data_IF_234443499925
#
_entry.id   IF_234443499925
#
_cell.length_a   1.000
_cell.length_b   1.000
_cell.length_c   1.000
_cell.angle_alpha   90.00
_cell.angle_beta   90.00
_cell.angle_gamma   90.00
#
_symmetry.space_group_name_H-M   'P 1'
#
loop_
_entity.id
_entity.type
_entity.pdbx_description
1 polymer ?
2 water ?
#
# COMPACT_ATOMS: atom_id res chain seq x y z
N UNK A 6 -10.94 -13.56 16.81
CA UNK A 6 -10.47 -13.65 15.41
C UNK A 6 -11.63 -13.78 14.44
N UNK A 7 -11.57 -13.03 13.34
CA UNK A 7 -12.61 -13.08 12.31
C UNK A 7 -12.01 -13.38 10.93
N UNK A 8 -12.90 -13.81 10.02
CA UNK A 8 -12.50 -14.17 8.66
C UNK A 8 -13.04 -13.16 7.65
N UNK A 9 -14.35 -13.23 7.41
CA UNK A 9 -15.12 -12.40 6.48
C UNK A 9 -14.31 -11.93 5.26
N UNK A 10 -14.26 -10.61 5.05
CA UNK A 10 -13.52 -10.04 3.93
C UNK A 10 -13.02 -8.63 4.24
N UNK A 11 -11.81 -8.32 3.79
CA UNK A 11 -11.21 -7.01 4.04
C UNK A 11 -10.22 -6.62 2.95
N UNK A 12 -9.95 -5.32 2.84
CA UNK A 12 -9.00 -4.80 1.85
C UNK A 12 -7.67 -4.47 2.51
N UNK A 13 -6.58 -4.64 1.76
CA UNK A 13 -5.24 -4.41 2.28
C UNK A 13 -4.40 -3.54 1.34
N UNK A 14 -3.59 -2.66 1.92
CA UNK A 14 -2.72 -1.78 1.14
C UNK A 14 -1.25 -2.10 1.40
N UNK A 15 -0.45 -2.08 0.33
CA UNK A 15 0.99 -2.35 0.42
C UNK A 15 1.78 -1.25 -0.28
N UNK A 16 2.81 -0.73 0.40
CA UNK A 16 3.62 0.35 -0.16
C UNK A 16 5.10 0.16 0.14
N UNK A 17 5.94 0.59 -0.82
CA UNK A 17 7.39 0.52 -0.67
C UNK A 17 8.10 1.32 -1.76
N UNK A 18 9.12 2.07 -1.36
CA UNK A 18 9.88 2.91 -2.28
C UNK A 18 11.17 2.22 -2.73
N UNK A 19 11.48 2.32 -4.02
CA UNK A 19 12.70 1.70 -4.56
C UNK A 19 13.89 2.65 -4.45
N UNK A 20 13.60 3.93 -4.21
CA UNK A 20 14.63 4.95 -4.09
C UNK A 20 15.08 5.15 -2.65
N UNK A 21 15.30 4.04 -1.95
CA UNK A 21 15.74 4.08 -0.56
C UNK A 21 17.19 3.60 -0.44
N UNK A 22 18.12 4.49 -0.76
CA UNK A 22 19.56 4.18 -0.73
C UNK A 22 19.88 2.92 -1.53
N UNK A 23 19.65 2.99 -2.83
CA UNK A 23 19.89 1.87 -3.74
C UNK A 23 20.20 2.35 -5.15
N UNK A 24 19.81 3.59 -5.45
CA UNK A 24 20.02 4.18 -6.77
C UNK A 24 21.51 4.30 -7.10
N UNK A 25 22.15 5.35 -6.59
CA UNK A 25 23.58 5.58 -6.85
C UNK A 25 24.24 6.32 -5.69
N UNK A 26 23.54 6.38 -4.55
CA UNK A 26 24.04 7.07 -3.36
C UNK A 26 25.25 6.35 -2.76
N UNK A 27 26.09 7.11 -2.06
CA UNK A 27 27.28 6.55 -1.42
C UNK A 27 26.98 6.05 0.00
N UNK A 28 25.86 6.54 0.55
CA UNK A 28 25.42 6.19 1.90
C UNK A 28 26.14 7.01 2.97
N UNK A 29 25.39 7.94 3.58
CA UNK A 29 25.96 8.81 4.62
C UNK A 29 25.15 8.74 5.91
N UNK A 30 25.85 8.79 7.05
CA UNK A 30 25.18 8.75 8.36
C UNK A 30 24.41 10.04 8.65
N UNK A 31 24.87 11.15 8.07
CA UNK A 31 24.22 12.45 8.26
C UNK A 31 23.40 12.84 7.03
N UNK A 32 22.25 13.47 7.28
CA UNK A 32 21.34 13.92 6.22
C UNK A 32 20.61 12.75 5.54
N UNK A 33 21.38 11.81 5.01
CA UNK A 33 20.82 10.64 4.35
C UNK A 33 20.04 9.78 5.35
N UNK A 34 19.28 8.81 4.81
CA UNK A 34 18.40 7.94 5.60
C UNK A 34 17.81 8.65 6.82
N UNK A 35 17.49 9.93 6.65
CA UNK A 35 16.87 10.74 7.71
C UNK A 35 15.81 11.69 7.14
N UNK A 36 16.04 12.10 5.87
CA UNK A 36 15.06 12.92 5.16
C UNK A 36 13.93 12.06 4.59
N UNK A 37 14.29 10.84 4.20
CA UNK A 37 13.33 9.85 3.72
C UNK A 37 12.51 9.30 4.89
N UNK A 38 13.17 9.16 6.04
CA UNK A 38 12.53 8.71 7.27
C UNK A 38 11.60 9.79 7.83
N UNK A 39 11.88 11.04 7.46
CA UNK A 39 11.05 12.17 7.88
C UNK A 39 9.76 12.24 7.06
N UNK A 40 9.80 11.65 5.87
CA UNK A 40 8.62 11.57 5.00
C UNK A 40 7.62 10.55 5.55
N UNK A 41 8.13 9.37 5.92
CA UNK A 41 7.31 8.31 6.49
C UNK A 41 6.78 8.69 7.87
N UNK A 42 7.43 9.66 8.51
CA UNK A 42 7.00 10.14 9.82
C UNK A 42 5.79 11.07 9.71
N UNK A 43 5.50 11.48 8.46
CA UNK A 43 4.35 12.34 8.19
C UNK A 43 3.13 11.51 7.80
N UNK A 44 3.38 10.23 7.47
CA UNK A 44 2.32 9.31 7.07
C UNK A 44 1.57 8.75 8.29
N UNK A 45 2.32 8.46 9.35
CA UNK A 45 1.74 7.93 10.58
C UNK A 45 0.94 9.00 11.32
N UNK A 46 1.35 10.26 11.16
CA UNK A 46 0.65 11.39 11.76
C UNK A 46 -0.67 11.66 11.03
N UNK A 47 -0.68 11.41 9.72
CA UNK A 47 -1.86 11.62 8.90
C UNK A 47 -2.78 10.39 8.90
N UNK A 48 -2.41 9.39 9.70
CA UNK A 48 -3.20 8.17 9.83
C UNK A 48 -4.59 8.46 10.38
N UNK A 49 -4.65 9.31 11.41
CA UNK A 49 -5.92 9.67 12.05
C UNK A 49 -6.91 10.27 11.04
N UNK A 50 -7.73 9.39 10.46
CA UNK A 50 -8.74 9.79 9.49
C UNK A 50 -9.89 8.77 9.48
N UNK A 51 -9.53 7.49 9.40
CA UNK A 51 -10.51 6.41 9.39
C UNK A 51 -9.97 5.20 10.17
N UNK A 52 -10.54 4.02 9.91
CA UNK A 52 -10.12 2.79 10.56
C UNK A 52 -8.89 2.19 9.90
N UNK A 53 -7.71 2.68 10.27
CA UNK A 53 -6.46 2.20 9.70
C UNK A 53 -5.35 2.13 10.75
N UNK A 54 -4.55 1.05 10.69
CA UNK A 54 -3.45 0.86 11.63
C UNK A 54 -2.30 0.07 11.00
N UNK A 55 -1.07 0.42 11.40
CA UNK A 55 0.13 -0.27 10.94
C UNK A 55 0.25 -1.64 11.58
N UNK A 56 0.56 -2.65 10.77
CA UNK A 56 0.64 -4.03 11.27
C UNK A 56 2.07 -4.56 11.23
N UNK A 57 2.44 -5.15 10.09
CA UNK A 57 3.75 -5.77 9.94
C UNK A 57 4.75 -4.84 9.25
N UNK A 58 6.03 -4.96 9.68
CA UNK A 58 7.10 -4.16 9.08
C UNK A 58 8.47 -4.75 9.43
N UNK A 59 9.15 -5.25 8.39
CA UNK A 59 10.46 -5.89 8.57
C UNK A 59 11.60 -4.87 8.53
N UNK A 60 11.57 -4.01 7.49
CA UNK A 60 12.61 -3.00 7.32
C UNK A 60 12.04 -1.64 6.96
N UNK A 61 12.11 -1.29 5.68
CA UNK A 61 11.62 -0.01 5.19
C UNK A 61 10.25 -0.13 4.53
N UNK A 62 9.63 -1.30 4.64
CA UNK A 62 8.32 -1.55 4.05
C UNK A 62 7.21 -0.93 4.89
N UNK A 63 6.15 -0.48 4.21
CA UNK A 63 5.00 0.13 4.88
C UNK A 63 3.69 -0.38 4.30
N UNK A 64 2.95 -1.15 5.10
CA UNK A 64 1.68 -1.71 4.67
C UNK A 64 0.58 -1.53 5.72
N UNK A 65 -0.59 -1.10 5.26
CA UNK A 65 -1.73 -0.84 6.14
C UNK A 65 -2.96 -1.64 5.70
N UNK A 66 -3.59 -2.33 6.64
CA UNK A 66 -4.79 -3.11 6.36
C UNK A 66 -6.05 -2.37 6.82
N UNK A 67 -7.16 -2.62 6.13
CA UNK A 67 -8.44 -2.03 6.49
C UNK A 67 -9.29 -3.00 7.32
N UNK A 68 -8.74 -4.19 7.58
CA UNK A 68 -9.43 -5.22 8.36
C UNK A 68 -9.34 -5.00 9.86
N UNK A 69 -9.30 -3.69 10.24
CA UNK A 69 -9.26 -3.34 11.66
C UNK A 69 -10.45 -3.97 12.40
N UNK A 70 -10.26 -4.25 13.70
CA UNK A 70 -11.28 -4.83 14.57
C UNK A 70 -12.71 -4.41 14.23
N UNK A 71 -12.91 -3.11 14.02
CA UNK A 71 -14.21 -2.57 13.63
C UNK A 71 -14.30 -2.38 12.12
N UNK A 72 -14.99 -3.29 11.44
CA UNK A 72 -15.09 -3.25 9.98
C UNK A 72 -16.27 -2.43 9.47
N UNK A 73 -16.05 -1.72 8.37
CA UNK A 73 -17.09 -0.92 7.73
C UNK A 73 -17.38 -1.44 6.33
N UNK A 74 -18.63 -1.30 5.88
CA UNK A 74 -19.02 -1.75 4.54
C UNK A 74 -18.12 -1.20 3.43
N UNK A 75 -17.77 0.10 3.56
CA UNK A 75 -16.93 0.75 2.56
C UNK A 75 -15.44 0.65 2.92
N UNK A 76 -14.98 -0.57 3.18
CA UNK A 76 -13.57 -0.80 3.52
C UNK A 76 -12.66 -0.67 2.31
N UNK A 77 -13.20 -0.98 1.13
CA UNK A 77 -12.46 -0.88 -0.12
C UNK A 77 -12.33 0.58 -0.56
N UNK A 78 -13.32 1.39 -0.21
CA UNK A 78 -13.33 2.81 -0.55
C UNK A 78 -12.54 3.64 0.46
N UNK A 79 -12.20 3.03 1.59
CA UNK A 79 -11.43 3.71 2.63
C UNK A 79 -9.95 3.79 2.29
N UNK A 80 -9.47 2.80 1.53
CA UNK A 80 -8.08 2.77 1.08
C UNK A 80 -7.93 3.38 -0.31
N UNK A 81 -9.04 3.38 -1.06
CA UNK A 81 -9.07 3.92 -2.42
C UNK A 81 -8.79 5.42 -2.45
N UNK A 82 -9.30 6.14 -1.45
CA UNK A 82 -9.06 7.57 -1.33
C UNK A 82 -7.78 7.85 -0.56
N UNK A 83 -7.39 6.89 0.28
CA UNK A 83 -6.18 6.99 1.09
C UNK A 83 -4.92 6.83 0.24
N UNK A 84 -5.05 6.11 -0.88
CA UNK A 84 -3.93 5.89 -1.79
C UNK A 84 -3.67 7.11 -2.67
N UNK A 85 -4.66 8.02 -2.70
CA UNK A 85 -4.54 9.25 -3.48
C UNK A 85 -3.69 10.29 -2.76
N UNK A 86 -3.66 10.20 -1.43
CA UNK A 86 -2.85 11.12 -0.61
C UNK A 86 -1.44 10.57 -0.39
N UNK A 87 -1.25 9.28 -0.67
CA UNK A 87 0.06 8.65 -0.53
C UNK A 87 1.07 9.28 -1.49
N UNK A 88 0.58 9.71 -2.65
CA UNK A 88 1.43 10.35 -3.66
C UNK A 88 1.35 11.87 -3.55
N UNK A 89 0.18 12.38 -3.18
CA UNK A 89 -0.04 13.82 -3.05
C UNK A 89 0.84 14.44 -1.96
N UNK A 90 0.84 13.80 -0.78
CA UNK A 90 1.63 14.28 0.35
C UNK A 90 3.13 14.17 0.06
N UNK A 91 3.54 13.00 -0.43
CA UNK A 91 4.95 12.76 -0.77
C UNK A 91 5.32 13.42 -2.10
N UNK A 92 4.99 14.70 -2.23
CA UNK A 92 5.28 15.47 -3.44
C UNK A 92 5.66 16.91 -3.10
N UNK A 93 5.22 17.37 -1.93
CA UNK A 93 5.50 18.73 -1.47
C UNK A 93 6.95 18.91 -1.03
N UNK A 94 7.51 17.87 -0.41
CA UNK A 94 8.89 17.91 0.07
C UNK A 94 9.88 17.64 -1.06
N UNK A 95 10.52 18.71 -1.54
CA UNK A 95 11.50 18.62 -2.62
C UNK A 95 12.77 19.40 -2.27
N UNK A 96 12.58 20.58 -1.68
CA UNK A 96 13.69 21.43 -1.25
C UNK A 96 13.85 21.37 0.27
N UNK A 97 15.09 21.19 0.74
CA UNK A 97 16.28 21.06 -0.10
C UNK A 97 16.52 19.64 -0.60
N UNK A 98 17.62 19.45 -1.33
CA UNK A 98 17.98 18.15 -1.90
C UNK A 98 16.87 17.59 -2.79
N UNK A 99 17.12 17.64 -4.11
CA UNK A 99 16.15 17.22 -5.11
C UNK A 99 15.99 15.71 -5.22
N UNK A 100 14.83 15.22 -4.79
CA UNK A 100 14.54 13.79 -4.84
C UNK A 100 13.22 13.50 -5.56
N UNK A 101 13.26 12.54 -6.50
CA UNK A 101 12.06 12.16 -7.25
C UNK A 101 11.06 11.39 -6.39
N UNK A 102 9.97 10.94 -7.01
CA UNK A 102 8.94 10.18 -6.31
C UNK A 102 8.71 8.82 -6.97
N UNK A 103 9.61 7.86 -6.69
CA UNK A 103 9.48 6.51 -7.23
C UNK A 103 8.75 5.56 -6.27
N UNK A 104 7.73 6.08 -5.59
CA UNK A 104 6.95 5.29 -4.64
C UNK A 104 6.01 4.33 -5.37
N UNK A 105 6.03 3.06 -4.95
CA UNK A 105 5.19 2.04 -5.57
C UNK A 105 4.12 1.54 -4.59
N UNK A 106 2.87 1.63 -5.02
CA UNK A 106 1.72 1.24 -4.20
C UNK A 106 0.91 0.14 -4.87
N UNK A 107 0.56 -0.88 -4.09
CA UNK A 107 -0.24 -2.00 -4.59
C UNK A 107 -1.43 -2.30 -3.69
N UNK A 108 -2.60 -2.51 -4.31
CA UNK A 108 -3.82 -2.79 -3.55
C UNK A 108 -4.32 -4.21 -3.78
N UNK A 109 -5.21 -4.66 -2.90
CA UNK A 109 -5.81 -5.99 -2.98
C UNK A 109 -6.87 -6.18 -1.89
N UNK A 110 -7.86 -7.03 -2.17
CA UNK A 110 -8.91 -7.33 -1.20
C UNK A 110 -9.31 -8.81 -1.26
N UNK A 111 -9.81 -9.32 -0.14
CA UNK A 111 -10.23 -10.71 -0.04
C UNK A 111 -10.31 -11.20 1.39
N UNK A 112 -10.18 -12.52 1.59
CA UNK A 112 -10.23 -13.11 2.93
C UNK A 112 -9.00 -12.76 3.76
N UNK A 113 -9.24 -12.27 4.98
CA UNK A 113 -8.16 -11.90 5.89
C UNK A 113 -8.44 -12.44 7.29
N UNK A 114 -7.46 -13.16 7.84
CA UNK A 114 -7.59 -13.75 9.18
C UNK A 114 -6.58 -13.14 10.15
N UNK A 115 -7.00 -13.02 11.43
CA UNK A 115 -6.15 -12.45 12.47
C UNK A 115 -5.17 -13.49 13.02
N UNK A 116 -3.92 -13.08 13.22
CA UNK A 116 -2.89 -13.97 13.73
C UNK A 116 -2.97 -14.18 15.22
N UNK A 117 -2.37 -13.26 15.98
CA UNK A 117 -2.31 -13.35 17.45
C UNK A 117 -1.91 -14.74 17.95
N UNK A 118 -0.59 -14.93 18.12
CA UNK A 118 -0.04 -16.20 18.59
C UNK A 118 0.36 -16.10 20.06
N UNK A 119 -0.19 -17.00 20.87
CA UNK A 119 0.09 -17.03 22.30
C UNK A 119 1.50 -17.52 22.60
N UNK A 120 2.18 -16.81 23.50
CA UNK A 120 3.55 -17.13 23.92
C UNK A 120 4.49 -17.39 22.72
N UNK A 121 5.70 -17.86 23.06
CA UNK A 121 6.75 -18.14 22.06
C UNK A 121 7.22 -16.90 21.28
N UNK A 122 6.29 -16.01 20.93
CA UNK A 122 6.65 -14.80 20.20
C UNK A 122 5.62 -13.68 20.39
N UNK A 123 6.11 -12.49 20.73
CA UNK A 123 5.25 -11.33 20.94
C UNK A 123 4.91 -10.64 19.62
N UNK A 124 3.75 -10.99 19.06
CA UNK A 124 3.32 -10.45 17.77
C UNK A 124 1.83 -10.67 17.50
N UNK A 125 1.24 -9.77 16.72
CA UNK A 125 -0.17 -9.90 16.34
C UNK A 125 -0.30 -10.27 14.86
N UNK A 126 0.51 -9.62 14.02
CA UNK A 126 0.61 -9.94 12.59
C UNK A 126 -0.72 -9.86 11.84
N UNK A 127 -0.66 -10.18 10.54
CA UNK A 127 -1.82 -10.25 9.67
C UNK A 127 -1.55 -11.22 8.52
N UNK A 128 -2.47 -12.17 8.31
CA UNK A 128 -2.29 -13.15 7.24
C UNK A 128 -3.60 -13.41 6.48
N UNK A 129 -3.47 -13.94 5.27
CA UNK A 129 -4.62 -14.25 4.42
C UNK A 129 -4.25 -14.34 2.96
N UNK A 130 -5.25 -14.63 2.12
CA UNK A 130 -5.04 -14.73 0.68
C UNK A 130 -4.77 -13.35 0.07
N UNK A 131 -5.45 -12.34 0.60
CA UNK A 131 -5.32 -10.96 0.12
C UNK A 131 -3.97 -10.35 0.47
N UNK A 132 -3.50 -10.62 1.69
CA UNK A 132 -2.22 -10.07 2.16
C UNK A 132 -1.05 -10.60 1.33
N UNK A 133 -1.20 -11.81 0.80
CA UNK A 133 -0.16 -12.44 -0.01
C UNK A 133 -0.07 -11.84 -1.41
N UNK A 134 -1.23 -11.48 -1.97
CA UNK A 134 -1.30 -10.94 -3.33
C UNK A 134 -1.20 -9.42 -3.38
N UNK A 135 -1.03 -8.79 -2.21
CA UNK A 135 -0.90 -7.33 -2.15
C UNK A 135 0.56 -6.90 -2.31
N UNK A 136 1.47 -7.88 -2.14
CA UNK A 136 2.90 -7.66 -2.21
C UNK A 136 3.44 -7.72 -3.63
N UNK A 137 2.95 -8.69 -4.41
CA UNK A 137 3.39 -8.87 -5.79
C UNK A 137 3.07 -7.66 -6.67
N UNK A 138 2.00 -6.95 -6.30
CA UNK A 138 1.60 -5.73 -7.00
C UNK A 138 2.66 -4.64 -6.81
N UNK A 139 3.24 -4.60 -5.61
CA UNK A 139 4.28 -3.63 -5.29
C UNK A 139 5.59 -3.98 -6.00
N UNK A 140 6.07 -5.21 -5.77
CA UNK A 140 7.35 -5.66 -6.32
C UNK A 140 7.41 -5.51 -7.84
N UNK A 141 6.29 -5.80 -8.52
CA UNK A 141 6.23 -5.69 -9.97
C UNK A 141 5.39 -4.48 -10.40
N UNK A 142 5.99 -3.29 -10.29
CA UNK A 142 5.31 -2.06 -10.67
C UNK A 142 6.21 -1.18 -11.53
N UNK A 143 5.62 -0.60 -12.58
CA UNK A 143 6.36 0.26 -13.51
C UNK A 143 6.40 1.71 -13.01
N UNK A 144 6.80 2.61 -13.92
CA UNK A 144 6.91 4.04 -13.62
C UNK A 144 7.07 4.36 -12.13
N UNK A 145 5.98 4.22 -11.37
CA UNK A 145 5.95 4.49 -9.94
C UNK A 145 4.56 4.93 -9.51
N UNK A 146 3.55 4.16 -9.90
CA UNK A 146 2.16 4.48 -9.61
C UNK A 146 1.47 3.36 -8.83
N UNK A 147 0.17 3.54 -8.55
CA UNK A 147 -0.60 2.58 -7.76
C UNK A 147 -1.21 1.49 -8.64
N UNK A 148 -1.00 0.24 -8.24
CA UNK A 148 -1.50 -0.91 -8.98
C UNK A 148 -2.72 -1.55 -8.29
N UNK A 149 -3.84 -1.57 -9.04
CA UNK A 149 -5.10 -2.11 -8.50
C UNK A 149 -5.51 -3.37 -9.27
N UNK A 150 -6.03 -4.38 -8.53
CA UNK A 150 -6.48 -5.63 -9.14
C UNK A 150 -7.95 -5.59 -9.55
N UNK A 151 -8.41 -6.67 -10.20
CA UNK A 151 -9.80 -6.77 -10.64
C UNK A 151 -10.78 -6.77 -9.47
N UNK A 152 -10.36 -7.39 -8.36
CA UNK A 152 -11.20 -7.46 -7.17
C UNK A 152 -11.63 -6.06 -6.71
N UNK A 153 -10.62 -5.19 -6.53
CA UNK A 153 -10.85 -3.81 -6.14
C UNK A 153 -11.55 -3.03 -7.25
N UNK A 154 -11.36 -3.48 -8.49
CA UNK A 154 -11.97 -2.85 -9.66
C UNK A 154 -13.49 -3.02 -9.68
N UNK A 155 -13.97 -4.07 -9.00
CA UNK A 155 -15.41 -4.33 -8.93
C UNK A 155 -16.06 -3.50 -7.82
N UNK A 156 -15.24 -3.06 -6.86
CA UNK A 156 -15.72 -2.24 -5.75
C UNK A 156 -15.35 -0.78 -5.96
N UNK A 157 -16.18 -0.07 -6.73
CA UNK A 157 -15.94 1.34 -7.03
C UNK A 157 -17.22 2.17 -6.97
N UNK A 158 -18.36 1.52 -7.20
CA UNK A 158 -19.67 2.17 -7.13
C UNK A 158 -19.72 3.49 -7.90
N UNK A 159 -19.23 3.45 -9.14
CA UNK A 159 -19.21 4.61 -10.03
C UNK A 159 -18.74 5.89 -9.32
N UNK A 160 -17.61 5.80 -8.63
CA UNK A 160 -17.06 6.93 -7.88
C UNK A 160 -15.54 7.03 -8.01
N UNK A 161 -14.95 6.17 -8.85
CA UNK A 161 -13.50 6.16 -9.03
C UNK A 161 -13.11 5.97 -10.49
N UNK A 162 -12.00 6.59 -10.88
CA UNK A 162 -11.49 6.48 -12.24
C UNK A 162 -10.33 5.49 -12.29
N UNK A 163 -10.50 4.44 -13.09
CA UNK A 163 -9.47 3.41 -13.23
C UNK A 163 -9.07 3.23 -14.70
N UNK A 164 -7.77 3.04 -14.93
CA UNK A 164 -7.23 2.87 -16.27
C UNK A 164 -6.56 1.50 -16.43
N UNK A 165 -6.86 0.82 -17.53
CA UNK A 165 -6.34 -0.52 -17.80
C UNK A 165 -4.83 -0.51 -18.05
N UNK A 166 -4.16 -1.52 -17.50
CA UNK A 166 -2.72 -1.68 -17.68
C UNK A 166 -2.41 -2.85 -18.61
N UNK A 167 -2.64 -4.07 -18.14
CA UNK A 167 -2.40 -5.26 -18.95
C UNK A 167 -1.91 -6.45 -18.14
N UNK A 168 -1.03 -7.25 -18.75
CA UNK A 168 -0.51 -8.46 -18.13
C UNK A 168 1.02 -8.50 -18.16
N UNK A 169 1.61 -9.13 -17.15
CA UNK A 169 3.06 -9.31 -17.07
C UNK A 169 3.40 -10.78 -16.87
N UNK A 170 4.35 -11.05 -15.93
CA UNK A 170 4.78 -12.41 -15.63
C UNK A 170 4.72 -12.69 -14.13
N UNK A 171 4.03 -13.81 -13.78
CA UNK A 171 3.89 -14.21 -12.38
C UNK A 171 4.28 -15.67 -12.16
N UNK A 172 4.71 -15.98 -10.94
CA UNK A 172 5.09 -17.35 -10.57
C UNK A 172 4.13 -17.93 -9.53
N UNK A 173 3.58 -17.06 -8.69
CA UNK A 173 2.67 -17.47 -7.63
C UNK A 173 1.28 -17.82 -8.14
N UNK A 174 0.66 -16.89 -8.85
CA UNK A 174 -0.68 -17.09 -9.40
C UNK A 174 -0.68 -18.08 -10.57
N UNK A 175 0.36 -18.01 -11.39
CA UNK A 175 0.48 -18.86 -12.57
C UNK A 175 -0.15 -18.22 -13.79
N UNK A 176 -1.43 -17.89 -13.68
CA UNK A 176 -2.17 -17.24 -14.76
C UNK A 176 -2.34 -15.74 -14.49
N UNK A 177 -1.87 -14.92 -15.43
CA UNK A 177 -1.93 -13.47 -15.28
C UNK A 177 -3.36 -12.95 -15.39
N UNK A 178 -3.60 -11.80 -14.73
CA UNK A 178 -4.91 -11.15 -14.77
C UNK A 178 -4.78 -9.66 -15.10
N UNK A 179 -5.85 -9.09 -15.66
CA UNK A 179 -5.87 -7.68 -16.03
C UNK A 179 -5.75 -6.78 -14.80
N UNK A 180 -4.85 -5.81 -14.87
CA UNK A 180 -4.61 -4.89 -13.76
C UNK A 180 -5.03 -3.46 -14.09
N UNK A 181 -5.32 -2.67 -13.06
CA UNK A 181 -5.76 -1.29 -13.25
C UNK A 181 -4.95 -0.32 -12.40
N UNK A 182 -5.14 0.97 -12.67
CA UNK A 182 -4.47 2.04 -11.92
C UNK A 182 -5.46 3.14 -11.55
N UNK A 183 -5.49 3.51 -10.27
CA UNK A 183 -6.39 4.56 -9.80
C UNK A 183 -5.79 5.95 -9.99
N UNK A 184 -6.53 6.80 -10.70
CA UNK A 184 -6.09 8.17 -10.97
C UNK A 184 -6.61 9.14 -9.93
N UNK A 185 -7.92 9.36 -9.93
CA UNK A 185 -8.56 10.27 -8.97
C UNK A 185 -9.98 9.82 -8.66
N UNK A 186 -10.51 10.32 -7.54
CA UNK A 186 -11.87 9.98 -7.11
C UNK A 186 -12.90 10.90 -7.77
N UNK A 187 -13.98 10.31 -8.26
CA UNK A 187 -15.05 11.08 -8.89
C UNK A 187 -15.89 11.81 -7.83
N UNK A 188 -15.91 13.13 -7.92
CA UNK A 188 -16.67 13.97 -7.00
C UNK A 188 -17.50 15.01 -7.75
N UNK A 189 -18.83 14.85 -7.70
CA UNK A 189 -19.73 15.77 -8.39
C UNK A 189 -20.04 16.99 -7.53
#
# INVERSE_FOLDING_TARGET
>A
RNIIADKYDEASVLFADIVGFTERASSTAPADLVRFLDRLYSAFDELVDQHGLEKIEVSGDSYMVVSGVPRPRPDHTQALADFALDMTNVAAQLKDPRGNPVPLRVGLATGPVVAGVVGSRRFRYCVWGDAVNVASRMESTDSVGQIQVPDEVYERLKDDFVLRERGHINVKGKGVMRTWYLIGRKVAADPGEVRGAEPRTAGV
#
